data_IF_679113172176
#
_entry.id   IF_679113172176
#
_cell.length_a   1.000
_cell.length_b   1.000
_cell.length_c   1.000
_cell.angle_alpha   90.00
_cell.angle_beta   90.00
_cell.angle_gamma   90.00
#
_symmetry.space_group_name_H-M   'P 1'
#
loop_
_entity.id
_entity.type
_entity.pdbx_description
1 polymer ?
#
# COMPACT_ATOMS: atom_id res chain seq x y z
N UNK A 1 21.66 14.90 60.00
CA UNK A 1 21.36 13.40 59.06
C UNK A 1 20.07 13.60 58.68
N UNK A 2 19.34 13.53 57.37
CA UNK A 2 18.47 13.14 56.85
C UNK A 2 17.16 14.36 56.38
N UNK A 3 18.18 15.53 55.82
CA UNK A 3 17.20 16.01 54.26
C UNK A 3 17.30 16.18 53.24
N UNK A 4 18.89 15.50 53.06
CA UNK A 4 19.05 15.49 51.81
C UNK A 4 19.22 14.10 50.52
N UNK A 5 18.20 12.89 51.33
CA UNK A 5 18.01 11.84 50.70
C UNK A 5 16.41 11.82 50.28
N UNK A 6 15.63 12.88 50.51
CA UNK A 6 14.74 12.95 50.40
C UNK A 6 14.28 13.62 48.78
N UNK A 7 14.59 14.46 48.76
CA UNK A 7 15.13 15.60 47.61
C UNK A 7 15.54 14.70 46.37
N UNK A 8 15.82 14.20 46.57
CA UNK A 8 16.89 13.17 45.43
C UNK A 8 15.33 12.10 44.88
N UNK A 9 15.20 11.12 46.27
CA UNK A 9 13.94 10.05 45.57
C UNK A 9 12.69 11.09 44.88
N UNK A 10 12.12 12.46 45.39
CA UNK A 10 11.15 13.19 44.82
C UNK A 10 11.92 13.53 42.75
N UNK A 11 12.77 13.99 42.91
CA UNK A 11 13.13 14.08 41.65
C UNK A 11 13.69 13.29 40.87
N UNK A 12 13.47 12.25 41.01
CA UNK A 12 13.68 10.56 40.14
C UNK A 12 12.25 10.39 39.95
N UNK A 13 11.32 10.71 40.96
CA UNK A 13 9.82 9.98 40.53
C UNK A 13 9.30 11.13 39.47
N UNK A 14 9.59 12.25 39.64
CA UNK A 14 9.63 13.64 38.79
C UNK A 14 9.68 13.19 37.57
N UNK A 15 11.00 13.21 36.87
CA UNK A 15 11.68 12.64 35.76
C UNK A 15 11.09 11.76 35.20
N UNK A 16 10.82 10.18 35.98
CA UNK A 16 10.08 9.53 35.24
C UNK A 16 8.55 9.37 35.17
N UNK A 17 7.52 10.45 35.48
CA UNK A 17 6.37 10.91 35.44
C UNK A 17 6.32 11.62 34.09
N UNK A 18 7.35 12.39 33.68
CA UNK A 18 7.60 13.06 32.28
C UNK A 18 7.68 12.27 31.04
N UNK A 19 8.23 11.17 31.28
CA UNK A 19 8.66 9.99 30.34
C UNK A 19 7.62 9.47 29.66
N UNK A 20 6.48 10.41 29.29
CA UNK A 20 5.37 9.65 28.43
C UNK A 20 5.45 9.25 27.05
N UNK A 21 6.06 8.10 27.36
CA UNK A 21 6.58 6.78 26.11
C UNK A 21 5.18 6.86 25.22
N UNK A 22 6.08 7.18 24.01
CA UNK A 22 4.71 7.21 22.39
C UNK A 22 3.84 6.27 22.71
N UNK A 23 3.04 6.26 23.35
CA UNK A 23 1.31 4.68 23.11
C UNK A 23 1.22 4.79 21.87
N UNK A 24 2.33 4.04 21.13
CA UNK A 24 2.18 3.31 19.77
C UNK A 24 0.64 3.09 19.17
N UNK A 25 0.10 4.04 19.01
CA UNK A 25 -1.71 3.39 18.54
C UNK A 25 -0.53 2.56 17.55
N UNK A 26 -1.72 0.95 17.69
CA UNK A 26 -1.18 0.15 16.88
C UNK A 26 -2.41 -0.13 15.78
N UNK A 27 -2.67 0.77 15.15
CA UNK A 27 -3.07 0.70 14.11
C UNK A 27 -2.56 -0.65 13.22
N UNK A 28 -3.45 -1.70 13.00
CA UNK A 28 -3.34 -3.39 12.93
C UNK A 28 -3.81 -3.43 11.64
N UNK A 29 -2.81 -3.13 10.81
CA UNK A 29 -2.72 -3.10 9.09
C UNK A 29 -1.34 -3.48 9.28
N UNK A 30 -1.11 -4.67 8.90
CA UNK A 30 0.41 -5.39 9.20
C UNK A 30 1.66 -4.67 8.43
N UNK A 31 1.83 -3.90 8.88
CA UNK A 31 3.50 -3.31 8.07
C UNK A 31 3.89 -4.73 8.33
N UNK A 32 4.60 -5.50 7.89
CA UNK A 32 6.04 -6.46 8.27
C UNK A 32 6.76 -5.46 8.38
N UNK A 33 8.27 -6.32 8.99
CA UNK A 33 9.45 -5.70 9.29
C UNK A 33 10.13 -4.74 8.04
N UNK A 34 10.28 -3.50 8.54
CA UNK A 34 11.01 -2.62 7.23
C UNK A 34 9.88 -2.26 5.95
N UNK A 35 8.47 -2.25 6.16
CA UNK A 35 7.43 -1.47 5.61
C UNK A 35 6.89 -2.70 4.76
N UNK A 36 7.42 -4.33 4.47
CA UNK A 36 6.38 -5.42 4.25
C UNK A 36 6.24 -5.32 3.09
N UNK A 37 4.94 -5.92 2.87
CA UNK A 37 4.25 -5.92 1.37
C UNK A 37 4.00 -4.61 1.03
N UNK A 38 4.20 -3.71 1.62
CA UNK A 38 3.97 -2.14 0.69
C UNK A 38 5.29 -1.88 0.21
N UNK A 39 6.40 -1.98 1.09
CA UNK A 39 7.67 -1.97 0.55
C UNK A 39 7.92 -2.96 -0.13
N UNK A 40 7.97 -4.17 -0.37
CA UNK A 40 8.18 -5.12 -1.61
C UNK A 40 7.31 -4.94 -3.23
N UNK A 41 5.85 -4.94 -2.65
CA UNK A 41 5.40 -4.06 -3.84
C UNK A 41 5.93 -2.40 -4.45
N UNK A 42 6.09 -1.75 -3.53
CA UNK A 42 6.82 -0.82 -4.04
C UNK A 42 8.00 -1.30 -5.35
N UNK A 43 8.60 -1.31 -4.90
CA UNK A 43 10.09 -1.82 -5.12
C UNK A 43 9.94 -2.73 -5.81
N UNK A 44 9.24 -3.44 -6.59
CA UNK A 44 8.82 -4.36 -7.55
C UNK A 44 7.62 -3.46 -9.17
N UNK A 45 7.36 -2.67 -8.57
CA UNK A 45 6.68 -1.52 -9.94
C UNK A 45 7.36 -0.49 -9.87
N UNK A 46 8.22 -0.26 -8.94
CA UNK A 46 9.51 1.01 -9.40
C UNK A 46 10.52 -0.15 -10.64
N UNK A 47 10.50 -1.22 -9.94
CA UNK A 47 11.98 -2.07 -10.84
C UNK A 47 10.96 -2.09 -12.16
N UNK A 48 10.04 -2.72 -12.63
CA UNK A 48 9.10 -2.98 -13.62
C UNK A 48 9.19 -1.90 -14.42
N UNK A 49 8.24 -0.62 -13.79
CA UNK A 49 8.60 1.04 -14.59
C UNK A 49 9.81 1.11 -15.05
N UNK A 50 10.97 0.74 -14.57
CA UNK A 50 12.32 1.11 -15.00
C UNK A 50 12.52 0.16 -16.37
N UNK A 51 12.75 -0.88 -15.88
CA UNK A 51 12.49 -1.92 -17.35
C UNK A 51 12.06 -1.62 -18.20
N UNK A 52 10.73 -1.35 -18.42
CA UNK A 52 9.51 -0.80 -19.22
C UNK A 52 9.87 0.21 -20.03
N UNK A 53 10.32 1.30 -19.17
CA UNK A 53 11.26 2.67 -19.89
C UNK A 53 12.43 2.36 -20.76
N UNK A 54 13.33 1.73 -19.86
CA UNK A 54 14.81 1.35 -20.79
C UNK A 54 14.14 0.56 -21.78
N UNK A 55 13.28 -0.45 -21.72
CA UNK A 55 12.75 -1.25 -23.17
C UNK A 55 12.01 -0.24 -24.61
N UNK A 56 11.38 0.85 -23.81
CA UNK A 56 10.99 1.80 -24.67
C UNK A 56 11.26 3.02 -25.02
N UNK A 57 12.22 2.97 -24.48
CA UNK A 57 13.21 4.57 -24.43
C UNK A 57 12.54 5.78 -24.00
N UNK A 58 11.34 5.81 -22.92
CA UNK A 58 10.46 6.57 -22.23
C UNK A 58 10.99 6.63 -20.93
N UNK A 59 9.96 7.40 -20.25
CA UNK A 59 10.20 7.87 -18.59
C UNK A 59 9.50 6.56 -18.20
N UNK A 60 9.86 6.38 -16.96
CA UNK A 60 9.12 5.37 -16.11
C UNK A 60 7.66 6.03 -15.86
N UNK A 61 7.59 7.44 -15.66
CA UNK A 61 5.78 7.67 -15.51
C UNK A 61 5.28 7.18 -16.82
N UNK A 62 5.52 7.66 -18.07
CA UNK A 62 4.78 7.23 -19.43
C UNK A 62 4.93 5.84 -19.21
N UNK A 63 5.86 5.02 -19.11
CA UNK A 63 5.90 3.08 -19.29
C UNK A 63 4.90 3.15 -18.34
N UNK A 64 4.64 3.34 -16.87
CA UNK A 64 3.80 3.23 -16.16
C UNK A 64 2.17 3.25 -16.92
N UNK A 65 2.16 4.18 -17.57
CA UNK A 65 1.04 5.33 -18.26
C UNK A 65 0.47 3.41 -18.81
N UNK A 66 1.30 3.42 -20.08
CA UNK A 66 1.64 2.21 -21.12
C UNK A 66 0.70 1.25 -21.03
N UNK A 67 1.84 0.64 -19.38
CA UNK A 67 1.18 -0.47 -19.16
C UNK A 67 -0.51 -0.48 -18.58
N UNK A 68 -0.85 0.51 -18.12
CA UNK A 68 -2.56 0.84 -17.59
C UNK A 68 -3.41 0.69 -18.95
N UNK A 69 -2.87 0.67 -20.04
CA UNK A 69 -3.19 0.45 -21.22
C UNK A 69 -3.22 -1.07 -21.41
N UNK A 70 -2.69 -1.77 -20.78
CA UNK A 70 -2.64 -3.47 -21.17
C UNK A 70 -3.47 -4.50 -19.65
N UNK A 71 -4.58 -3.28 -19.09
CA UNK A 71 -5.12 -3.55 -18.03
C UNK A 71 -6.54 -3.25 -18.59
N UNK A 72 -7.58 -4.44 -18.51
CA UNK A 72 -8.95 -4.36 -18.65
C UNK A 72 -9.23 -2.99 -18.53
N UNK A 73 -10.70 -2.61 -19.26
CA UNK A 73 -11.53 -1.26 -18.91
C UNK A 73 -11.29 -0.79 -17.47
N UNK A 74 -12.16 -1.84 -17.03
CA UNK A 74 -12.71 -1.78 -15.76
C UNK A 74 -11.21 -1.08 -14.65
N UNK A 75 -10.01 -1.49 -14.69
CA UNK A 75 -9.10 -1.34 -14.16
C UNK A 75 -8.35 -0.61 -14.67
N UNK A 76 -8.37 -0.11 -15.86
CA UNK A 76 -7.62 0.92 -16.90
C UNK A 76 -7.50 1.96 -16.17
N UNK A 77 -9.14 2.64 -15.69
CA UNK A 77 -8.73 3.82 -15.99
C UNK A 77 -8.79 4.40 -14.83
N UNK A 78 -8.61 3.44 -13.22
CA UNK A 78 -8.38 4.20 -11.85
C UNK A 78 -6.59 3.86 -12.00
N UNK A 79 -6.15 2.99 -12.51
CA UNK A 79 -4.78 2.73 -12.81
C UNK A 79 -4.01 4.03 -13.07
N UNK A 80 -4.46 4.44 -14.08
CA UNK A 80 -3.71 5.93 -14.98
C UNK A 80 -4.13 6.88 -13.92
N UNK A 81 -5.27 7.37 -13.31
CA UNK A 81 -5.43 8.12 -12.01
C UNK A 81 -4.12 8.45 -11.17
N UNK A 82 -3.99 6.94 -10.94
CA UNK A 82 -2.88 6.63 -10.00
C UNK A 82 -1.39 7.09 -10.69
N UNK A 83 -1.37 7.03 -11.43
CA UNK A 83 0.00 6.56 -12.01
C UNK A 83 0.40 7.93 -12.31
N UNK A 84 -0.73 9.03 -12.39
CA UNK A 84 -0.73 10.29 -12.48
C UNK A 84 -0.69 10.91 -11.18
N UNK A 85 -0.96 10.73 -10.18
CA UNK A 85 -0.98 11.28 -8.76
C UNK A 85 0.51 10.51 -8.10
N UNK A 86 1.09 9.32 -8.85
CA UNK A 86 2.34 8.84 -8.25
C UNK A 86 3.65 10.14 -9.35
N UNK A 87 3.49 9.73 -10.46
CA UNK A 87 4.14 10.90 -11.04
C UNK A 87 4.31 12.19 -10.43
N UNK A 88 3.30 12.84 -9.86
CA UNK A 88 3.91 13.99 -9.65
C UNK A 88 4.42 14.02 -7.95
N UNK A 89 4.53 12.65 -7.35
CA UNK A 89 5.11 13.02 -5.89
C UNK A 89 6.48 12.28 -6.14
N UNK A 90 6.82 11.44 -7.47
CA UNK A 90 7.79 11.21 -8.10
C UNK A 90 9.03 11.87 -8.47
N UNK A 91 7.85 13.02 -8.82
CA UNK A 91 9.27 13.82 -9.54
C UNK A 91 9.30 15.24 -8.65
N UNK A 92 8.77 15.34 -7.57
CA UNK A 92 9.03 15.76 -6.53
C UNK A 92 10.45 15.79 -5.67
N UNK A 93 10.20 13.79 -5.22
CA UNK A 93 10.58 13.45 -4.48
C UNK A 93 11.90 12.71 -5.00
N UNK A 94 12.56 12.45 -5.95
CA UNK A 94 12.96 11.66 -6.68
C UNK A 94 14.08 11.88 -7.77
N UNK A 95 15.05 12.68 -7.69
CA UNK A 95 15.95 13.02 -8.39
C UNK A 95 16.84 11.84 -9.75
N UNK A 96 17.06 11.91 -10.82
CA UNK A 96 17.10 11.36 -11.38
C UNK A 96 17.90 10.36 -11.64
N UNK A 97 18.56 9.82 -10.48
CA UNK A 97 19.55 8.75 -10.05
C UNK A 97 19.40 7.68 -9.01
N UNK A 98 18.20 7.58 -8.30
CA UNK A 98 17.83 6.81 -7.67
C UNK A 98 17.57 5.55 -8.30
N UNK A 99 17.90 4.17 -7.31
CA UNK A 99 17.68 2.91 -7.50
C UNK A 99 15.77 2.35 -6.99
N UNK A 100 15.28 1.55 -7.47
CA UNK A 100 14.34 1.61 -6.53
C UNK A 100 14.14 1.31 -4.92
N UNK A 101 14.94 0.49 -4.87
CA UNK A 101 15.29 0.83 -3.00
C UNK A 101 15.35 2.07 -1.94
N UNK A 102 16.17 2.87 -2.95
CA UNK A 102 15.77 4.15 -2.41
C UNK A 102 14.51 5.30 -2.81
N UNK A 103 14.00 5.04 -4.23
CA UNK A 103 13.04 5.61 -4.02
C UNK A 103 11.98 5.38 -3.56
N UNK A 104 11.53 4.06 -2.90
CA UNK A 104 10.30 3.67 -2.35
C UNK A 104 10.60 3.82 -0.86
N UNK A 105 12.19 3.97 -0.64
CA UNK A 105 12.48 4.30 1.01
C UNK A 105 12.10 6.16 0.96
N UNK A 106 12.27 6.85 -0.43
CA UNK A 106 12.00 8.37 0.00
C UNK A 106 10.43 8.39 -0.07
N UNK A 107 10.10 7.49 -0.85
CA UNK A 107 8.47 7.54 -0.52
C UNK A 107 7.55 7.18 0.50
N UNK A 108 8.50 6.26 1.38
CA UNK A 108 8.29 6.19 2.62
C UNK A 108 7.31 4.89 3.17
N UNK A 109 7.07 4.24 1.52
CA UNK A 109 6.57 2.88 1.24
C UNK A 109 7.80 1.53 2.19
N UNK A 110 8.85 2.03 1.96
CA UNK A 110 10.27 1.19 3.12
C UNK A 110 10.68 2.18 3.62
N UNK A 111 10.76 1.57 5.11
CA UNK A 111 11.70 1.98 6.52
C UNK A 111 12.42 1.28 6.78
N UNK A 112 13.19 1.59 7.72
CA UNK A 112 14.45 0.71 8.40
C UNK A 112 13.93 0.59 10.21
N UNK A 113 13.29 -0.76 10.62
CA UNK A 113 12.66 -0.94 11.78
C UNK A 113 13.93 -1.10 12.68
N UNK A 114 13.14 -0.52 14.09
CA UNK A 114 15.00 -0.36 15.15
C UNK A 114 15.18 -1.07 15.27
N UNK A 115 16.55 -1.62 15.35
CA UNK A 115 17.40 -2.75 15.74
C UNK A 115 17.55 -3.75 14.48
N UNK A 116 16.55 -3.29 13.29
CA UNK A 116 16.87 -4.25 12.13
C UNK A 116 17.94 -3.64 10.89
N UNK A 117 18.30 -4.98 10.11
CA UNK A 117 19.07 -4.53 8.92
C UNK A 117 18.10 -4.07 7.83
N UNK A 118 18.61 -2.59 7.18
CA UNK A 118 17.93 -2.30 5.96
C UNK A 118 17.83 -3.01 4.76
N UNK A 119 16.44 -3.54 4.19
CA UNK A 119 16.23 -4.62 3.15
C UNK A 119 16.29 -3.61 2.19
N UNK A 120 16.77 -4.64 1.14
CA UNK A 120 17.35 -3.86 -0.45
C UNK A 120 17.05 -4.99 -1.25
N UNK A 121 16.30 -5.00 -2.34
CA UNK A 121 16.55 -5.51 -3.86
C UNK A 121 18.04 -5.95 -4.74
N UNK A 122 18.50 -4.25 -4.31
CA UNK A 122 19.31 -3.59 -5.73
C UNK A 122 20.75 -3.89 -4.82
N UNK A 123 21.98 -3.72 -5.37
CA UNK A 123 23.00 -3.14 -4.64
C UNK A 123 23.15 -1.82 -4.25
N UNK A 124 23.78 -1.74 -3.07
CA UNK A 124 23.76 -0.58 -2.41
C UNK A 124 24.81 0.48 -3.07
N UNK A 125 24.00 1.93 -3.49
CA UNK A 125 24.60 2.51 -3.75
C UNK A 125 26.18 3.07 -3.25
N UNK A 126 27.33 3.42 -3.73
CA UNK A 126 28.61 3.70 -3.65
C UNK A 126 28.95 4.76 -2.57
N UNK A 127 27.56 5.69 -2.81
CA UNK A 127 27.45 6.94 -1.80
C UNK A 127 25.45 6.51 -1.88
N UNK A 128 25.82 7.40 -0.30
CA UNK A 128 24.43 7.40 0.16
C UNK A 128 24.14 8.79 0.15
N UNK A 129 23.06 8.51 -0.67
CA UNK A 129 22.33 9.73 -0.79
C UNK A 129 21.25 10.25 0.22
N UNK A 130 22.02 11.25 1.03
CA UNK A 130 20.81 11.03 2.09
C UNK A 130 19.89 11.93 2.40
N UNK A 131 18.79 11.23 1.68
CA UNK A 131 17.09 11.54 2.09
C UNK A 131 17.33 12.40 2.97
N UNK A 132 17.06 13.60 3.01
CA UNK A 132 16.13 14.71 3.76
C UNK A 132 14.84 14.50 3.60
N UNK A 133 14.49 13.08 3.79
CA UNK A 133 12.85 12.60 4.00
C UNK A 133 12.78 13.53 4.61
N UNK A 134 11.91 14.87 4.96
CA UNK A 134 11.00 14.67 6.03
C UNK A 134 10.45 13.93 6.42
N UNK A 135 10.28 13.62 7.34
CA UNK A 135 9.69 12.24 8.18
C UNK A 135 8.40 12.03 8.47
N UNK A 136 7.00 12.10 7.08
CA UNK A 136 5.95 11.95 7.75
C UNK A 136 5.83 10.28 8.31
N UNK A 137 5.67 10.15 9.32
CA UNK A 137 5.62 9.07 9.64
C UNK A 137 4.43 7.70 9.33
N UNK A 138 4.08 7.87 8.50
CA UNK A 138 2.78 7.29 7.74
C UNK A 138 2.77 6.85 6.67
N UNK A 139 3.18 5.92 6.08
CA UNK A 139 3.01 5.31 4.83
C UNK A 139 2.20 5.83 4.11
N UNK A 140 1.64 6.56 3.42
CA UNK A 140 0.23 6.68 2.99
C UNK A 140 -0.33 5.07 2.70
N UNK A 141 -1.41 4.77 3.55
CA UNK A 141 -2.72 3.75 3.07
C UNK A 141 -2.47 3.76 1.60
N UNK A 142 -2.32 2.77 1.24
CA UNK A 142 -2.29 2.45 -0.75
C UNK A 142 -3.83 2.67 -0.84
N UNK A 143 -4.49 1.90 0.30
CA UNK A 143 -6.28 2.35 -0.21
C UNK A 143 -6.83 3.97 -0.13
N UNK A 144 -6.34 4.38 0.00
CA UNK A 144 -6.39 5.88 0.21
C UNK A 144 -6.39 6.50 -0.82
N UNK A 145 -5.19 6.06 -1.66
CA UNK A 145 -4.91 6.99 -2.80
C UNK A 145 -5.97 7.20 -3.94
N UNK A 146 -5.85 8.20 -4.64
CA UNK A 146 -6.99 8.85 -5.78
C UNK A 146 -6.58 6.97 -7.10
N UNK A 147 -7.78 6.69 -7.76
CA UNK A 147 -7.36 5.59 -8.47
C UNK A 147 -7.47 3.99 -7.56
N UNK A 148 -6.44 3.75 -6.67
CA UNK A 148 -6.39 2.42 -6.36
C UNK A 148 -7.78 2.27 -5.05
N UNK A 149 -8.04 3.10 -4.67
CA UNK A 149 -9.35 3.10 -3.41
C UNK A 149 -10.49 2.35 -4.19
N UNK A 150 -10.67 2.68 -5.35
CA UNK A 150 -12.27 1.69 -5.92
C UNK A 150 -11.60 0.26 -6.05
N UNK A 151 -10.55 0.33 -6.68
CA UNK A 151 -9.68 -1.16 -6.84
C UNK A 151 -9.87 -1.67 -5.33
N UNK A 152 -8.98 -1.29 -4.44
CA UNK A 152 -9.51 -1.70 -2.52
C UNK A 152 -10.80 -1.93 -2.82
N UNK A 153 -11.46 -1.15 -2.55
CA UNK A 153 -12.64 -1.70 -1.50
C UNK A 153 -13.22 -3.22 -3.47
N UNK A 154 -13.07 -3.30 -4.09
CA UNK A 154 -13.29 -4.52 -5.53
C UNK A 154 -12.42 -5.61 -4.71
N UNK A 155 -11.29 -5.34 -4.66
CA UNK A 155 -10.43 -5.85 -3.54
C UNK A 155 -11.12 -7.06 -2.44
N UNK A 156 -11.46 -6.11 -1.81
CA UNK A 156 -11.66 -6.38 -0.37
C UNK A 156 -13.56 -7.19 0.03
N UNK A 157 -14.16 -6.39 -1.14
CA UNK A 157 -15.17 -7.46 -1.36
C UNK A 157 -15.36 -8.96 -1.65
N UNK A 158 -14.49 -8.79 -2.90
CA UNK A 158 -14.21 -10.17 -3.35
C UNK A 158 -13.47 -11.09 -2.49
N UNK A 159 -12.18 -11.14 -1.87
CA UNK A 159 -11.52 -11.81 -1.22
C UNK A 159 -11.84 -11.99 -0.12
N UNK A 160 -11.86 -10.72 0.82
CA UNK A 160 -12.32 -10.50 2.46
C UNK A 160 -13.26 -11.10 2.62
N UNK A 161 -14.78 -9.77 2.62
CA UNK A 161 -16.11 -10.42 1.88
C UNK A 161 -16.60 -11.42 0.99
N UNK A 162 -15.81 -12.38 0.02
CA UNK A 162 -15.89 -13.42 -0.27
C UNK A 162 -17.22 -13.41 -1.09
N UNK A 163 -17.98 -12.15 -1.45
CA UNK A 163 -18.87 -11.67 -2.31
C UNK A 163 -18.58 -11.49 -4.29
N UNK A 164 -19.45 -12.29 -4.66
CA UNK A 164 -19.38 -11.65 -6.47
C UNK A 164 -18.79 -10.29 -6.15
N UNK A 165 -18.22 -10.27 -7.68
CA UNK A 165 -18.02 -8.73 -7.67
C UNK A 165 -19.18 -8.37 -8.79
N UNK A 166 -20.31 -8.79 -9.14
CA UNK A 166 -21.43 -8.94 -9.98
C UNK A 166 -22.32 -9.11 -9.44
N UNK A 167 -23.14 -8.87 -8.69
CA UNK A 167 -24.53 -9.34 -7.96
C UNK A 167 -25.27 -8.04 -7.27
N UNK A 168 -26.65 -7.99 -8.71
CA UNK A 168 -27.22 -6.68 -8.75
C UNK A 168 -28.44 -5.95 -7.50
N UNK A 169 -29.18 -7.86 -7.46
CA UNK A 169 -30.08 -7.97 -6.02
C UNK A 169 -29.58 -7.96 -4.91
N UNK A 170 -28.50 -8.23 -4.86
CA UNK A 170 -27.93 -8.71 -3.41
C UNK A 170 -28.32 -10.53 -2.95
N UNK A 171 -28.42 -11.28 -4.00
CA UNK A 171 -28.72 -12.35 -3.30
C UNK A 171 -27.60 -13.53 -2.81
N UNK A 172 -26.22 -12.37 -3.69
CA UNK A 172 -24.75 -13.65 -3.56
C UNK A 172 -24.70 -14.23 -4.09
N UNK A 173 -25.22 -14.36 -5.60
CA UNK A 173 -25.13 -15.29 -6.38
C UNK A 173 -24.73 -14.11 -7.43
N UNK A 174 -24.43 -15.07 -8.98
CA UNK A 174 -23.78 -14.15 -9.75
C UNK A 174 -24.17 -14.66 -10.97
N UNK A 175 -24.12 -13.97 -12.24
CA UNK A 175 -24.01 -14.33 -13.53
C UNK A 175 -22.35 -14.59 -14.25
N UNK A 176 -21.32 -14.24 -13.51
CA UNK A 176 -20.33 -14.17 -14.07
C UNK A 176 -19.08 -15.68 -13.67
N UNK A 177 -18.53 -16.12 -14.62
CA UNK A 177 -17.72 -16.95 -13.90
C UNK A 177 -16.87 -16.38 -12.82
N UNK A 178 -15.69 -15.78 -12.79
CA UNK A 178 -14.51 -15.42 -12.17
C UNK A 178 -15.01 -14.63 -10.96
N UNK A 179 -14.06 -14.23 -9.72
CA UNK A 179 -14.35 -13.40 -8.90
C UNK A 179 -15.54 -13.90 -8.04
N UNK A 180 -15.45 -14.73 -7.68
CA UNK A 180 -16.57 -15.34 -6.22
C UNK A 180 -17.53 -15.34 -7.41
N UNK A 181 -18.35 -15.73 -8.26
CA UNK A 181 -19.63 -15.48 -8.97
C UNK A 181 -19.78 -17.32 -9.22
N UNK A 182 -19.93 -17.73 -10.88
CA UNK A 182 -20.56 -18.88 -10.61
C UNK A 182 -19.15 -20.37 -10.81
N UNK A 183 -18.38 -19.76 -10.41
CA UNK A 183 -16.73 -20.78 -10.22
C UNK A 183 -16.83 -21.46 -8.60
N UNK A 184 -17.63 -20.89 -7.72
CA UNK A 184 -17.78 -20.79 -6.50
C UNK A 184 -19.13 -20.99 -5.99
N UNK A 185 -20.54 -20.54 -6.73
CA UNK A 185 -21.23 -20.79 -5.99
C UNK A 185 -22.21 -21.41 -7.47
N UNK A 186 -23.56 -21.62 -7.99
CA UNK A 186 -24.47 -22.14 -8.98
C UNK A 186 -24.74 -20.48 -9.37
N UNK A 187 -24.80 -20.50 -10.95
CA UNK A 187 -25.29 -19.45 -11.71
C UNK A 187 -26.70 -18.50 -11.21
N UNK A 188 -26.56 -17.72 -11.46
CA UNK A 188 -27.83 -16.85 -10.96
C UNK A 188 -28.40 -17.19 -12.35
N UNK A 189 -29.53 -17.29 -12.34
CA UNK A 189 -30.50 -16.98 -13.93
C UNK A 189 -31.34 -15.90 -14.13
N UNK A 190 -31.46 -14.79 -13.13
CA UNK A 190 -32.03 -13.70 -12.92
C UNK A 190 -30.95 -12.87 -12.19
N UNK A 191 -30.00 -12.03 -12.37
CA UNK A 191 -29.27 -11.03 -11.22
C UNK A 191 -30.21 -9.78 -10.91
N UNK A 192 -31.36 -9.72 -11.32
CA UNK A 192 -32.64 -8.72 -10.97
C UNK A 192 -33.15 -9.41 -9.68
N UNK A 193 -33.53 -10.04 -9.32
CA UNK A 193 -34.60 -10.74 -8.57
C UNK A 193 -34.16 -11.75 -7.66
N UNK A 194 -33.90 -11.13 -6.40
CA UNK A 194 -33.32 -11.59 -5.15
C UNK A 194 -33.86 -13.08 -4.66
N UNK A 195 -34.84 -12.93 -5.18
CA UNK A 195 -35.82 -14.43 -4.80
C UNK A 195 -35.50 -15.76 -5.97
N UNK A 196 -34.97 -15.74 -6.84
CA UNK A 196 -34.71 -16.10 -7.89
C UNK A 196 -33.16 -16.73 -7.94
N UNK A 197 -32.92 -17.70 -6.91
CA UNK A 197 -31.40 -18.06 -6.94
C UNK A 197 -31.10 -19.67 -7.04
N UNK A 198 -30.25 -20.61 -7.08
CA UNK A 198 -30.25 -21.57 -6.83
C UNK A 198 -30.21 -21.77 -5.00
N UNK A 199 -31.06 -22.61 -4.96
CA UNK A 199 -31.60 -23.41 -4.07
C UNK A 199 -32.85 -22.46 -3.31
N UNK A 200 -33.43 -21.41 -3.66
CA UNK A 200 -34.41 -20.65 -3.28
C UNK A 200 -35.55 -21.80 -3.27
N UNK A 201 -37.05 -21.59 -2.56
CA UNK A 201 -37.95 -22.44 -2.25
C UNK A 201 -39.51 -22.17 -2.85
#
# INVERSE_FOLDING_TARGET
MSLGKTVTFVLVFVICSYGSEASRSRNFLNFGANGGTNCATCTVIFTFGEQLATIHNETVTKSLERFCNYLPPAVAIPCKVFVDYIAYEIIRVLPAKYNPDEACQGLGFCFTDTGEEQCHLFPKPKVSQVFNARRKRAAPNICELPGIKEICKLIDKIFDGHMPAVDIDGDRFSVMKTFRGTSWRGKDCDDGSKDIHPGSR
#
